data_IF_461720226486
#
_entry.id   IF_461720226486
#
_cell.length_a   1.000
_cell.length_b   1.000
_cell.length_c   1.000
_cell.angle_alpha   90.00
_cell.angle_beta   90.00
_cell.angle_gamma   90.00
#
_symmetry.space_group_name_H-M   'P 1'
#
loop_
_entity.id
_entity.type
_entity.pdbx_description
1 polymer ?
#
# COMPACT_ATOMS: atom_id res chain seq x y z
N UNK A 1 -16.23 11.13 4.76
CA UNK A 1 -15.20 11.41 5.68
C UNK A 1 -16.02 10.22 6.69
N UNK A 2 -15.44 9.51 8.20
CA UNK A 2 -15.98 8.20 9.08
C UNK A 2 -17.38 9.33 9.84
N UNK A 3 -18.35 7.97 9.99
CA UNK A 3 -19.05 9.16 11.11
C UNK A 3 -18.37 9.30 12.39
N UNK A 4 -18.59 10.82 12.77
CA UNK A 4 -18.47 10.54 14.73
C UNK A 4 -18.44 9.88 15.68
N UNK A 5 -17.61 9.67 16.62
CA UNK A 5 -17.52 8.58 17.33
C UNK A 5 -18.92 8.87 17.86
N UNK A 6 -19.55 9.98 18.94
CA UNK A 6 -21.02 10.36 18.84
C UNK A 6 -22.31 9.59 18.25
N UNK A 7 -21.65 9.37 16.82
CA UNK A 7 -23.28 9.22 15.37
C UNK A 7 -23.19 7.87 15.18
N UNK A 8 -21.72 7.40 15.52
CA UNK A 8 -21.10 5.57 15.90
C UNK A 8 -22.00 4.86 16.69
N UNK A 9 -21.50 5.05 18.38
CA UNK A 9 -22.28 4.91 19.52
C UNK A 9 -23.50 4.73 19.56
N UNK A 10 -24.72 6.20 18.99
CA UNK A 10 -25.88 6.14 19.18
C UNK A 10 -26.33 5.27 17.77
N UNK A 11 -25.75 5.11 17.09
CA UNK A 11 -26.41 3.76 15.71
C UNK A 11 -26.24 2.44 16.31
N UNK A 12 -24.85 2.18 16.91
CA UNK A 12 -24.85 0.67 17.82
C UNK A 12 -24.95 0.38 19.06
N UNK A 13 -25.70 1.44 19.47
CA UNK A 13 -26.63 1.51 21.33
C UNK A 13 -25.43 1.35 22.06
N UNK A 14 -23.48 1.91 21.75
CA UNK A 14 -22.84 1.50 22.69
C UNK A 14 -22.33 2.70 23.11
N UNK A 15 -21.35 2.85 24.26
CA UNK A 15 -20.46 3.71 24.75
C UNK A 15 -19.73 4.66 23.81
N UNK A 16 -19.75 5.44 23.77
CA UNK A 16 -18.91 6.60 23.10
C UNK A 16 -17.47 5.99 23.44
N UNK A 17 -17.09 5.71 24.71
CA UNK A 17 -15.72 5.44 24.69
C UNK A 17 -15.60 3.94 24.51
N UNK A 18 -16.05 3.25 24.18
CA UNK A 18 -16.23 2.53 23.48
C UNK A 18 -15.88 2.58 21.76
N UNK A 19 -16.60 3.29 21.18
CA UNK A 19 -16.34 3.80 19.87
C UNK A 19 -14.62 4.91 19.86
N UNK A 20 -14.82 5.43 20.67
CA UNK A 20 -13.35 6.13 21.00
C UNK A 20 -11.99 5.09 20.69
N UNK A 21 -12.12 4.25 21.57
CA UNK A 21 -11.20 3.59 21.64
C UNK A 21 -10.77 2.93 20.08
N UNK A 22 -11.68 2.38 19.80
CA UNK A 22 -11.65 1.61 18.13
C UNK A 22 -11.78 2.55 17.15
N UNK A 23 -11.33 3.62 17.60
CA UNK A 23 -11.12 5.11 16.27
C UNK A 23 -9.69 5.20 16.50
N UNK A 24 -9.48 5.14 18.28
CA UNK A 24 -7.74 5.33 18.51
C UNK A 24 -6.70 4.03 18.32
N UNK A 25 -7.50 3.36 18.26
CA UNK A 25 -6.91 1.97 17.52
C UNK A 25 -6.75 1.69 15.74
N UNK A 26 -7.93 2.10 15.40
CA UNK A 26 -7.23 2.09 13.73
C UNK A 26 -6.30 3.13 13.21
N UNK A 27 -6.55 4.65 14.01
CA UNK A 27 -5.46 5.19 13.89
C UNK A 27 -4.12 4.78 14.26
N UNK A 28 -3.48 4.41 15.38
CA UNK A 28 -2.31 3.51 15.46
C UNK A 28 -2.34 2.70 14.84
N UNK A 29 -3.27 1.64 14.46
CA UNK A 29 -3.23 0.58 13.47
C UNK A 29 -2.50 1.08 11.70
N UNK A 30 -3.34 2.63 12.02
CA UNK A 30 -2.55 3.53 10.62
C UNK A 30 -3.84 3.11 9.18
N UNK A 31 -5.36 2.81 9.74
CA UNK A 31 -6.19 2.53 8.74
C UNK A 31 -6.55 4.57 9.25
N UNK A 32 -6.81 5.03 9.86
CA UNK A 32 -7.40 6.08 9.63
C UNK A 32 -6.78 7.10 10.21
N UNK A 33 -6.88 8.68 9.74
CA UNK A 33 -6.19 9.64 9.94
C UNK A 33 -7.35 10.81 10.81
N UNK A 34 -6.89 11.52 11.99
CA UNK A 34 -8.05 12.10 12.55
C UNK A 34 -7.23 13.51 12.50
N UNK A 35 -8.36 14.59 11.76
CA UNK A 35 -8.30 16.19 11.44
C UNK A 35 -8.83 16.99 12.57
N UNK A 36 -8.44 17.66 13.98
CA UNK A 36 -8.90 18.64 14.51
C UNK A 36 -9.85 19.38 14.01
N UNK A 37 -10.98 19.05 14.24
CA UNK A 37 -12.19 20.61 13.30
C UNK A 37 -12.77 20.12 12.31
N UNK A 38 -12.21 18.84 11.44
CA UNK A 38 -12.48 18.16 10.16
C UNK A 38 -12.86 16.80 10.28
N UNK A 39 -12.72 16.27 11.22
CA UNK A 39 -13.31 14.62 11.55
C UNK A 39 -12.03 13.69 11.48
N UNK A 40 -12.75 12.36 11.64
CA UNK A 40 -11.35 11.29 10.94
C UNK A 40 -11.70 11.24 9.65
N UNK A 41 -10.79 10.43 8.79
CA UNK A 41 -10.87 9.98 7.32
C UNK A 41 -10.17 8.36 7.42
N UNK A 42 -10.28 7.92 6.21
CA UNK A 42 -9.84 6.19 6.13
C UNK A 42 -8.60 7.10 5.25
N UNK A 43 -8.08 6.37 5.98
CA UNK A 43 -6.19 7.07 5.38
C UNK A 43 -6.33 6.22 3.98
N UNK A 44 -6.21 7.03 2.74
CA UNK A 44 -6.69 6.34 2.03
C UNK A 44 -5.80 5.53 1.16
N UNK A 45 -6.67 4.14 1.37
CA UNK A 45 -6.22 3.15 0.04
C UNK A 45 -5.33 3.91 -0.99
N UNK A 46 -4.53 3.88 -1.42
CA UNK A 46 -3.21 3.31 -2.27
C UNK A 46 -2.41 3.50 -2.20
N UNK A 47 -1.20 4.21 -2.12
CA UNK A 47 0.30 4.79 -2.39
C UNK A 47 1.10 3.42 -2.04
N UNK A 48 1.10 2.72 -0.51
CA UNK A 48 1.80 1.76 -0.14
C UNK A 48 1.34 0.48 -0.79
N UNK A 49 0.50 0.44 -0.54
CA UNK A 49 -0.54 -0.90 -1.37
C UNK A 49 -0.51 -0.76 -2.99
N UNK A 50 -0.44 0.07 -3.82
CA UNK A 50 -0.58 -0.34 -4.97
C UNK A 50 1.26 -0.10 -5.18
N UNK A 51 2.30 0.66 -4.75
CA UNK A 51 3.44 0.27 -4.63
C UNK A 51 4.13 -1.16 -4.49
N UNK A 52 3.34 -1.60 -3.33
CA UNK A 52 3.81 -2.93 -3.19
C UNK A 52 2.55 -3.80 -4.54
N UNK A 53 2.16 -3.54 -5.12
CA UNK A 53 1.36 -4.58 -6.27
C UNK A 53 2.62 -4.24 -7.74
N UNK A 54 2.94 -2.77 -7.71
CA UNK A 54 4.20 -2.62 -8.48
C UNK A 54 5.21 -3.32 -8.05
N UNK A 55 5.70 -3.74 -6.80
CA UNK A 55 6.78 -4.11 -6.80
C UNK A 55 6.31 -5.84 -7.16
N UNK A 56 5.90 -6.27 -6.48
CA UNK A 56 5.05 -7.82 -7.55
C UNK A 56 5.49 -8.08 -8.46
N UNK A 57 4.55 -6.99 -9.54
CA UNK A 57 4.28 -7.19 -10.72
C UNK A 57 6.02 -7.05 -11.70
N UNK A 58 6.94 -6.10 -11.21
CA UNK A 58 8.69 -6.06 -10.73
C UNK A 58 9.06 -7.27 -10.64
N UNK A 59 9.39 -7.75 -9.51
CA UNK A 59 9.86 -9.04 -9.65
C UNK A 59 9.36 -10.16 -10.07
N UNK A 60 8.06 -10.45 -10.33
CA UNK A 60 7.86 -11.38 -11.64
C UNK A 60 8.18 -11.10 -12.79
N UNK A 61 7.89 -9.92 -13.65
CA UNK A 61 8.52 -9.38 -14.79
C UNK A 61 10.41 -9.54 -14.69
N UNK A 62 10.92 -9.47 -13.56
CA UNK A 62 12.49 -10.02 -13.47
C UNK A 62 12.65 -11.63 -13.71
N UNK A 63 12.37 -11.76 -12.56
CA UNK A 63 11.88 -13.20 -12.42
C UNK A 63 11.97 -14.51 -13.92
N UNK A 64 10.84 -13.79 -14.84
CA UNK A 64 10.63 -14.53 -16.24
C UNK A 64 11.43 -13.78 -16.71
N UNK A 65 12.04 -12.63 -16.60
CA UNK A 65 13.35 -12.69 -17.37
C UNK A 65 14.87 -13.17 -17.48
N UNK A 66 14.94 -13.14 -15.89
CA UNK A 66 15.97 -14.53 -15.76
C UNK A 66 16.00 -15.69 -16.21
N UNK A 67 14.92 -15.99 -15.98
CA UNK A 67 14.74 -17.33 -16.72
C UNK A 67 15.02 -17.50 -17.84
N UNK A 68 14.15 -16.82 -18.51
CA UNK A 68 14.64 -17.07 -20.41
C UNK A 68 15.86 -16.49 -20.33
N UNK A 69 16.52 -15.55 -19.64
CA UNK A 69 18.26 -15.28 -20.04
C UNK A 69 19.19 -16.64 -19.58
N UNK A 70 18.75 -17.20 -18.90
CA UNK A 70 19.27 -18.55 -18.40
C UNK A 70 19.31 -19.39 -19.45
N UNK A 71 17.95 -19.65 -20.22
CA UNK A 71 17.17 -20.54 -21.31
C UNK A 71 18.23 -19.96 -22.75
N UNK A 72 18.32 -18.92 -22.75
CA UNK A 72 19.18 -18.30 -23.91
C UNK A 72 20.60 -18.73 -23.51
N UNK A 73 21.32 -19.02 -22.47
CA UNK A 73 22.62 -19.04 -22.23
C UNK A 73 23.48 -17.74 -21.47
N UNK A 74 22.86 -16.22 -22.04
CA UNK A 74 22.62 -15.16 -21.54
C UNK A 74 23.33 -14.92 -20.05
N UNK A 75 24.24 -14.15 -19.50
CA UNK A 75 25.22 -14.16 -18.63
C UNK A 75 24.33 -12.89 -18.12
N UNK A 76 25.21 -13.23 -16.66
CA UNK A 76 24.29 -12.20 -15.79
C UNK A 76 24.43 -10.56 -15.97
N UNK A 77 26.02 -10.44 -16.77
CA UNK A 77 26.38 -9.00 -16.87
C UNK A 77 25.90 -8.37 -18.23
N UNK A 78 25.38 -9.41 -19.34
CA UNK A 78 24.25 -9.19 -20.37
C UNK A 78 22.98 -8.48 -19.74
N UNK A 79 22.19 -9.29 -19.23
CA UNK A 79 21.37 -9.13 -18.84
C UNK A 79 21.33 -7.77 -18.30
N UNK A 80 22.37 -7.47 -17.62
CA UNK A 80 22.16 -6.07 -16.70
C UNK A 80 22.48 -5.08 -17.44
N UNK A 81 22.97 -5.21 -18.55
CA UNK A 81 23.68 -4.55 -19.31
C UNK A 81 22.31 -4.43 -19.94
N UNK A 82 21.12 -5.03 -20.85
CA UNK A 82 20.45 -4.92 -21.36
C UNK A 82 19.37 -4.04 -20.42
N UNK A 83 19.10 -4.02 -19.30
CA UNK A 83 18.08 -3.81 -18.41
C UNK A 83 18.76 -2.57 -17.95
N UNK A 84 19.70 -1.93 -17.98
CA UNK A 84 20.45 -0.54 -17.93
C UNK A 84 20.14 0.41 -19.23
N UNK A 85 20.44 -0.51 -20.05
CA UNK A 85 19.73 0.47 -21.52
C UNK A 85 17.96 0.79 -22.02
N UNK A 86 17.59 -0.48 -20.93
CA UNK A 86 16.20 -0.41 -21.31
C UNK A 86 15.86 0.77 -20.10
N UNK A 87 16.49 0.83 -18.77
CA UNK A 87 16.16 1.65 -18.05
C UNK A 87 16.60 2.83 -18.17
N UNK A 88 18.09 3.42 -19.06
CA UNK A 88 18.33 4.85 -18.90
C UNK A 88 17.97 5.36 -19.72
N UNK A 89 16.68 5.00 -21.07
CA UNK A 89 15.64 5.32 -21.84
C UNK A 89 16.38 6.36 -22.77
N UNK A 90 16.63 5.81 -24.20
CA UNK A 90 16.57 6.30 -25.59
C UNK A 90 15.43 6.36 -26.40
#
# INVERSE_FOLDING_TARGET
ALPSMRALAQALRISVITTKRAYEELERDGFIESYTGKGSFVKGQNAELLKEEYLKKVETSLTDACENAKRCGMELDELRSVLEMIWGGN
#
